data_IF_309144678318
#
_entry.id   IF_309144678318
#
_cell.length_a   1.000
_cell.length_b   1.000
_cell.length_c   1.000
_cell.angle_alpha   90.00
_cell.angle_beta   90.00
_cell.angle_gamma   90.00
#
_symmetry.space_group_name_H-M   'P 1'
#
loop_
_entity.id
_entity.type
_entity.pdbx_description
1 polymer ?
#
# COMPACT_ATOMS: atom_id res chain seq x y z
N UNK A 1 -8.76 -31.45 -7.28
CA UNK A 1 -8.84 -30.05 -8.07
C UNK A 1 -9.38 -29.16 -6.72
N UNK A 2 -9.98 -29.04 -5.64
CA UNK A 2 -10.49 -28.20 -4.24
C UNK A 2 -9.29 -28.31 -3.66
N UNK A 3 -8.28 -28.55 -3.41
CA UNK A 3 -6.88 -28.17 -2.79
C UNK A 3 -6.00 -27.24 -2.99
N UNK A 4 -6.24 -27.33 -4.80
CA UNK A 4 -5.36 -26.64 -5.29
C UNK A 4 -6.18 -24.82 -5.28
N UNK A 5 -7.11 -24.61 -5.67
CA UNK A 5 -8.02 -23.87 -4.99
C UNK A 5 -8.00 -22.76 -3.60
N UNK A 6 -7.91 -24.04 -2.63
CA UNK A 6 -7.55 -23.86 -1.28
C UNK A 6 -6.39 -22.85 -0.96
N UNK A 7 -5.51 -23.66 -1.52
CA UNK A 7 -3.39 -23.07 -1.15
C UNK A 7 -3.75 -21.70 -2.26
N UNK A 8 -4.23 -21.48 -3.07
CA UNK A 8 -4.12 -20.36 -4.18
C UNK A 8 -4.93 -19.39 -3.19
N UNK A 9 -6.08 -19.43 -2.84
CA UNK A 9 -7.12 -18.57 -2.24
C UNK A 9 -6.37 -18.05 -1.16
N UNK A 10 -6.06 -19.05 -0.21
CA UNK A 10 -5.44 -18.60 0.97
C UNK A 10 -4.24 -17.75 0.79
N UNK A 11 -3.12 -18.11 -0.19
CA UNK A 11 -2.37 -17.53 -0.29
C UNK A 11 -2.85 -16.09 -1.08
N UNK A 12 -3.79 -15.71 -1.65
CA UNK A 12 -4.58 -14.67 -1.86
C UNK A 12 -4.93 -13.90 0.07
N UNK A 13 -5.27 -14.69 0.59
CA UNK A 13 -6.20 -14.03 1.41
C UNK A 13 -5.23 -12.98 2.47
N UNK A 14 -3.80 -14.26 2.08
CA UNK A 14 -2.67 -13.64 3.36
C UNK A 14 -2.11 -12.01 2.74
N UNK A 15 -2.27 -12.30 1.47
CA UNK A 15 -1.70 -10.66 0.48
C UNK A 15 -2.74 -9.85 0.84
N UNK A 16 -3.98 -9.66 1.01
CA UNK A 16 -4.78 -9.01 1.14
C UNK A 16 -4.80 -8.70 2.74
N UNK A 17 -4.60 -9.13 3.58
CA UNK A 17 -4.61 -8.76 5.17
C UNK A 17 -3.48 -7.90 5.37
N UNK A 18 -2.18 -8.73 4.67
CA UNK A 18 -0.73 -7.86 4.55
C UNK A 18 -1.27 -6.25 4.39
N UNK A 19 -1.85 -6.12 2.64
CA UNK A 19 -2.14 -5.23 1.87
C UNK A 19 -2.53 -3.94 2.67
N UNK A 20 -3.98 -4.80 3.37
CA UNK A 20 -5.26 -3.67 4.53
C UNK A 20 -4.72 -3.51 5.37
N UNK A 21 -3.87 -4.50 6.41
CA UNK A 21 -3.08 -3.83 7.07
C UNK A 21 -1.81 -2.68 6.77
N UNK A 22 -1.40 -2.74 6.07
CA UNK A 22 -0.01 -1.56 5.43
C UNK A 22 -1.13 -0.47 4.97
N UNK A 23 -2.10 -0.61 4.78
CA UNK A 23 -3.15 0.72 4.46
C UNK A 23 -3.49 1.35 6.23
N UNK A 24 -3.87 0.26 7.30
CA UNK A 24 -4.06 0.95 8.54
C UNK A 24 -2.90 1.54 9.47
N UNK A 25 -1.62 0.89 8.81
CA UNK A 25 -0.48 1.35 9.51
C UNK A 25 -0.21 2.70 8.69
N UNK A 26 0.32 2.98 7.75
CA UNK A 26 0.01 4.31 6.71
C UNK A 26 -0.82 5.37 7.26
N UNK A 27 -2.24 5.14 7.31
CA UNK A 27 -3.15 5.93 7.24
C UNK A 27 -3.65 6.36 9.09
N UNK A 28 -2.82 5.29 9.79
CA UNK A 28 -2.35 5.90 11.57
C UNK A 28 -1.17 6.63 11.20
N UNK A 29 -0.19 6.44 10.69
CA UNK A 29 1.41 7.43 10.48
C UNK A 29 0.50 9.10 9.91
N UNK A 30 0.02 8.85 8.61
CA UNK A 30 -0.69 9.74 8.62
C UNK A 30 -1.56 10.68 9.23
N UNK A 31 -2.29 10.46 10.24
CA UNK A 31 -3.50 10.86 11.18
C UNK A 31 -2.36 11.55 12.18
N UNK A 32 -1.76 11.09 12.64
CA UNK A 32 -0.94 11.56 14.00
C UNK A 32 0.17 12.31 13.28
N UNK A 33 0.67 12.48 11.85
CA UNK A 33 1.35 13.57 11.99
C UNK A 33 0.76 15.06 11.09
N UNK A 34 0.77 16.01 11.21
CA UNK A 34 0.09 17.63 11.08
C UNK A 34 0.63 17.73 9.44
N UNK A 35 1.82 17.44 8.67
CA UNK A 35 1.58 17.72 7.49
C UNK A 35 1.50 16.13 6.56
N UNK A 36 0.71 16.03 5.36
CA UNK A 36 0.75 15.21 4.83
C UNK A 36 1.63 15.03 3.59
N UNK A 37 2.86 14.80 3.51
CA UNK A 37 3.36 14.30 2.54
C UNK A 37 2.83 13.65 1.04
N UNK A 38 2.79 14.59 -0.24
CA UNK A 38 2.23 13.76 -1.06
C UNK A 38 2.95 12.35 -0.92
N UNK A 39 3.58 12.09 -1.18
CA UNK A 39 4.18 10.94 -1.65
C UNK A 39 3.86 9.58 -0.20
N UNK A 40 2.96 10.13 1.05
CA UNK A 40 2.31 9.13 1.33
C UNK A 40 1.27 8.71 1.41
N UNK A 41 0.41 9.71 0.28
CA UNK A 41 -1.27 9.97 -0.18
C UNK A 41 -0.82 8.06 -1.11
N UNK A 42 0.08 8.40 -1.94
CA UNK A 42 0.62 7.67 -3.16
C UNK A 42 0.70 6.28 -2.34
N UNK A 43 1.56 6.20 -1.61
CA UNK A 43 1.91 4.94 -1.06
C UNK A 43 0.68 3.93 0.22
N UNK A 44 -0.42 5.03 0.49
CA UNK A 44 -1.76 4.42 0.67
C UNK A 44 -2.47 4.38 -0.04
N UNK A 45 -2.89 4.87 -1.25
CA UNK A 45 -3.52 4.57 -2.51
C UNK A 45 -2.98 3.35 -3.35
N UNK A 46 -1.41 3.26 -3.11
CA UNK A 46 -0.85 1.56 -3.73
C UNK A 46 -1.18 0.71 -3.18
N UNK A 47 -1.06 0.65 -1.71
CA UNK A 47 -1.96 -0.56 -0.91
C UNK A 47 -3.30 -0.45 -1.30
N UNK A 48 -4.24 0.44 -0.88
CA UNK A 48 -5.55 0.10 -1.45
C UNK A 48 -5.94 -0.58 -2.49
N UNK A 49 -5.21 -0.50 -3.62
CA UNK A 49 -5.46 -0.70 -4.63
C UNK A 49 -4.72 -1.88 -5.31
N UNK A 50 -3.73 -2.32 -4.68
CA UNK A 50 -3.07 -3.98 -4.50
C UNK A 50 -4.22 -4.85 -3.83
N UNK A 51 -4.43 -4.20 -2.33
CA UNK A 51 -5.72 -4.94 -1.48
C UNK A 51 -7.02 -5.43 -2.41
N UNK A 52 -7.62 -4.19 -2.93
CA UNK A 52 -8.60 -4.08 -3.65
C UNK A 52 -8.64 -5.54 -4.94
N UNK A 53 -7.50 -5.34 -5.64
CA UNK A 53 -6.66 -6.25 -6.69
C UNK A 53 -6.87 -7.94 -6.55
N UNK A 54 -5.93 -8.00 -4.90
CA UNK A 54 -5.68 -9.19 -4.36
C UNK A 54 -7.25 -9.62 -4.13
N UNK A 55 -8.06 -9.06 -3.19
CA UNK A 55 -9.34 -9.75 -3.05
C UNK A 55 -10.20 -10.09 -3.86
N UNK A 56 -10.11 -9.27 -4.90
CA UNK A 56 -10.74 -9.87 -6.55
C UNK A 56 -10.08 -11.26 -7.03
N UNK A 57 -9.21 -11.48 -6.64
CA UNK A 57 -8.05 -12.51 -7.41
C UNK A 57 -8.66 -13.91 -6.52
N UNK A 58 -9.22 -13.29 -5.52
CA UNK A 58 -10.07 -14.75 -4.95
C UNK A 58 -11.33 -15.19 -5.54
N UNK A 59 -11.10 -16.74 -6.16
CA UNK A 59 -12.29 -17.04 -6.45
C UNK A 59 -13.47 -16.73 -6.33
N UNK A 60 -13.82 -17.19 -4.87
CA UNK A 60 -15.36 -16.90 -4.80
C UNK A 60 -15.79 -15.59 -4.74
N UNK A 61 -14.91 -14.78 -4.30
CA UNK A 61 -15.06 -12.87 -4.31
C UNK A 61 -15.08 -12.63 -5.83
N UNK A 62 -14.48 -13.04 -6.60
CA UNK A 62 -14.58 -12.97 -7.84
C UNK A 62 -15.70 -13.13 -8.80
N UNK A 63 -16.45 -14.18 -8.14
CA UNK A 63 -17.48 -14.60 -8.82
C UNK A 63 -19.26 -14.26 -8.25
N UNK A 64 -18.72 -13.54 -6.66
CA UNK A 64 -19.69 -12.61 -6.24
C UNK A 64 -19.79 -11.43 -6.76
N UNK A 65 -18.97 -10.89 -7.22
CA UNK A 65 -18.28 -9.91 -7.58
C UNK A 65 -19.07 -9.76 -9.05
N UNK A 66 -18.73 -10.38 -10.06
CA UNK A 66 -19.60 -10.27 -11.13
C UNK A 66 -21.07 -10.84 -11.26
N UNK A 67 -21.33 -11.25 -10.62
CA UNK A 67 -22.87 -11.20 -10.14
C UNK A 67 -23.52 -10.73 -9.45
N UNK A 68 -23.19 -9.78 -8.46
CA UNK A 68 -23.60 -8.30 -7.85
C UNK A 68 -23.56 -7.41 -9.37
N UNK A 69 -22.68 -6.79 -9.91
CA UNK A 69 -22.67 -6.18 -11.14
C UNK A 69 -23.31 -6.67 -12.41
N UNK A 70 -23.82 -7.52 -12.74
CA UNK A 70 -24.41 -8.27 -13.49
C UNK A 70 -23.51 -8.69 -14.94
N UNK A 71 -22.28 -8.52 -14.73
CA UNK A 71 -21.30 -8.24 -15.81
C UNK A 71 -20.10 -9.04 -15.79
N UNK A 72 -20.53 -10.04 -16.60
CA UNK A 72 -19.07 -10.80 -16.53
C UNK A 72 -18.23 -10.63 -16.89
N UNK A 73 -17.18 -10.60 -15.58
CA UNK A 73 -15.60 -10.76 -16.20
C UNK A 73 -15.15 -9.17 -15.88
N UNK A 74 -15.89 -8.42 -14.95
CA UNK A 74 -15.72 -6.96 -14.29
C UNK A 74 -14.76 -7.37 -13.55
N UNK A 75 -14.69 -7.97 -13.02
CA UNK A 75 -13.66 -8.22 -11.82
C UNK A 75 -12.28 -8.71 -12.02
N UNK A 76 -12.48 -9.28 -13.52
CA UNK A 76 -10.82 -9.09 -14.15
C UNK A 76 -10.39 -8.02 -14.54
N UNK A 77 -11.23 -7.09 -15.12
CA UNK A 77 -10.60 -5.84 -15.54
C UNK A 77 -10.48 -5.18 -14.34
N UNK A 78 -11.78 -4.87 -13.33
CA UNK A 78 -11.06 -4.15 -12.15
C UNK A 78 -9.97 -4.57 -11.51
N UNK A 79 -9.28 -5.82 -11.31
CA UNK A 79 -8.50 -6.59 -10.98
C UNK A 79 -6.88 -6.22 -11.64
N UNK A 80 -6.94 -6.11 -12.82
CA UNK A 80 -5.99 -5.69 -13.86
C UNK A 80 -5.81 -3.96 -13.57
N UNK A 81 -7.18 -3.30 -14.22
CA UNK A 81 -6.38 -2.25 -13.56
C UNK A 81 -6.37 -1.70 -12.53
N UNK A 82 -6.52 -2.01 -11.60
CA UNK A 82 -6.20 -1.69 -9.35
C UNK A 82 -4.91 -2.22 -9.52
N UNK A 83 -4.85 -3.36 -9.69
CA UNK A 83 -3.58 -4.48 -9.36
C UNK A 83 -2.03 -3.91 -10.07
N UNK A 84 -2.51 -3.82 -11.84
CA UNK A 84 -1.56 -3.70 -12.53
C UNK A 84 -0.95 -2.01 -12.56
N UNK A 85 -1.95 -1.25 -13.25
CA UNK A 85 -1.60 0.36 -13.75
C UNK A 85 -1.60 1.43 -12.92
N UNK A 86 -3.01 1.28 -11.82
CA UNK A 86 -3.27 2.09 -10.56
C UNK A 86 -1.73 1.78 -9.47
N UNK A 87 -2.08 0.58 -9.26
CA UNK A 87 -0.82 0.45 -8.49
C UNK A 87 0.45 0.68 -8.67
N UNK A 88 0.91 0.21 -10.01
CA UNK A 88 2.59 0.53 -10.50
C UNK A 88 2.62 2.06 -10.80
N UNK A 89 1.66 2.79 -10.99
CA UNK A 89 1.25 4.32 -11.15
C UNK A 89 2.05 4.96 -9.84
N UNK A 90 0.84 4.26 -8.60
CA UNK A 90 1.47 5.07 -7.33
C UNK A 90 2.68 4.64 -6.95
N UNK A 91 3.39 3.68 -7.14
CA UNK A 91 4.98 2.93 -6.31
C UNK A 91 5.70 3.98 -7.06
N UNK A 92 5.62 3.76 -8.40
CA UNK A 92 6.43 5.11 -9.52
C UNK A 92 6.16 6.62 -9.10
N UNK A 93 5.10 6.99 -8.72
CA UNK A 93 4.96 7.98 -8.02
C UNK A 93 5.44 8.52 -6.98
N UNK A 94 5.48 7.11 -5.91
CA UNK A 94 6.22 7.31 -4.42
C UNK A 94 7.57 7.61 -4.67
N UNK A 95 7.88 6.80 -5.61
CA UNK A 95 9.54 6.76 -5.78
C UNK A 95 10.19 7.60 -6.36
N UNK A 96 9.28 7.91 -7.14
CA UNK A 96 9.61 9.91 -7.94
C UNK A 96 9.58 10.79 -6.73
N UNK A 97 8.70 10.93 -5.72
CA UNK A 97 8.72 11.76 -4.90
C UNK A 97 9.66 11.84 -3.98
N UNK A 98 10.38 10.47 -3.73
CA UNK A 98 11.13 10.17 -2.67
C UNK A 98 13.09 10.75 -3.26
N UNK A 99 12.91 10.68 -4.36
CA UNK A 99 14.30 11.34 -5.20
C UNK A 99 14.41 12.93 -5.78
N UNK A 100 12.97 13.21 -5.51
CA UNK A 100 12.61 14.68 -6.30
C UNK A 100 11.92 15.26 -5.42
N UNK A 101 12.06 16.83 -5.03
CA UNK A 101 11.04 17.36 -4.95
C UNK A 101 10.72 18.43 -5.83
N UNK A 102 9.47 19.40 -5.79
CA UNK A 102 9.38 20.22 -6.19
C UNK A 102 8.38 20.00 -7.49
N UNK A 103 8.36 21.04 -8.81
CA UNK A 103 7.07 21.00 -9.95
C UNK A 103 7.53 19.92 -10.45
N UNK A 104 9.10 19.69 -10.91
CA UNK A 104 9.63 18.24 -11.65
C UNK A 104 8.87 16.98 -11.36
N UNK A 105 8.75 16.82 -9.65
CA UNK A 105 8.83 15.97 -9.46
C UNK A 105 7.00 15.61 -9.37
N UNK A 106 6.22 16.49 -9.71
CA UNK A 106 4.90 16.56 -9.54
C UNK A 106 4.71 16.64 -11.39
N UNK A 107 5.06 16.46 -12.43
CA UNK A 107 4.90 16.79 -13.98
C UNK A 107 5.61 14.81 -13.95
N UNK A 108 6.50 14.43 -13.54
CA UNK A 108 6.76 13.58 -13.65
C UNK A 108 5.67 12.40 -13.09
N UNK A 109 5.32 12.37 -11.62
CA UNK A 109 4.22 11.64 -11.38
C UNK A 109 2.93 11.82 -12.36
N UNK A 110 2.65 12.97 -12.78
CA UNK A 110 1.40 12.98 -13.26
C UNK A 110 1.33 12.70 -15.04
N UNK A 111 2.89 12.47 -15.40
CA UNK A 111 3.62 11.38 -16.69
C UNK A 111 3.45 9.81 -16.33
N UNK A 112 3.49 9.50 -15.30
CA UNK A 112 3.52 8.06 -14.99
C UNK A 112 1.49 7.74 -14.54
N UNK A 113 0.95 8.69 -14.15
CA UNK A 113 -0.39 8.17 -13.88
C UNK A 113 -1.43 8.48 -15.53
N UNK A 114 -0.87 9.33 -16.08
CA UNK A 114 -1.20 9.35 -17.32
C UNK A 114 -1.18 8.18 -17.69
N UNK A 115 0.14 7.72 -18.22
CA UNK A 115 0.61 6.64 -19.00
C UNK A 115 -0.51 5.04 -18.49
N UNK A 116 -0.77 5.58 -16.91
CA UNK A 116 -1.43 3.84 -16.50
C UNK A 116 -2.74 4.51 -17.33
N UNK A 117 -3.94 5.68 -17.37
CA UNK A 117 -4.76 5.87 -17.73
C UNK A 117 -5.06 5.53 -18.58
N UNK A 118 -3.83 6.34 -19.73
CA UNK A 118 -3.80 5.44 -21.37
C UNK A 118 -3.49 3.79 -21.80
N UNK A 119 -3.10 3.18 -21.05
CA UNK A 119 -2.71 1.72 -21.17
C UNK A 119 -3.98 1.16 -20.48
N UNK A 120 -4.18 1.59 -19.08
CA UNK A 120 -5.70 1.30 -18.38
C UNK A 120 -7.46 1.43 -19.53
N UNK A 121 -6.87 2.37 -20.31
CA UNK A 121 -7.77 2.77 -21.52
C UNK A 121 -7.75 1.78 -22.48
N UNK A 122 -6.59 1.52 -22.75
CA UNK A 122 -6.76 0.89 -23.97
C UNK A 122 -7.19 -0.55 -24.08
N UNK A 123 -6.83 -1.02 -22.29
CA UNK A 123 -7.54 -2.18 -22.02
C UNK A 123 -8.78 -2.21 -21.60
N UNK A 124 -9.37 -1.41 -21.43
CA UNK A 124 -11.04 -1.52 -20.95
C UNK A 124 -11.30 -1.75 -22.52
N UNK A 125 -10.80 -0.79 -23.64
CA UNK A 125 -11.14 -0.75 -25.20
C UNK A 125 -11.19 -2.51 -25.65
N UNK A 126 -10.05 -2.84 -25.15
CA UNK A 126 -9.38 -4.61 -25.35
C UNK A 126 -10.47 -5.24 -25.00
N UNK A 127 -11.35 -4.61 -23.54
CA UNK A 127 -11.85 -5.78 -23.05
C UNK A 127 -13.37 -5.59 -23.42
N UNK A 128 -13.93 -4.52 -24.35
CA UNK A 128 -15.19 -4.28 -24.65
C UNK A 128 -14.68 -4.91 -26.00
N UNK A 129 -14.24 -4.97 -26.92
CA UNK A 129 -13.64 -5.59 -28.24
C UNK A 129 -13.43 -7.16 -27.82
N UNK A 130 -13.53 -8.06 -26.72
CA UNK A 130 -13.12 -9.19 -26.45
C UNK A 130 -14.50 -9.89 -26.68
N UNK A 131 -15.07 -10.93 -27.13
CA UNK A 131 -16.50 -11.53 -27.14
C UNK A 131 -16.56 -12.24 -25.55
N UNK A 132 -18.25 -11.85 -25.04
CA UNK A 132 -18.89 -12.31 -24.18
C UNK A 132 -18.66 -13.71 -23.83
N UNK A 133 -17.66 -14.76 -24.00
CA UNK A 133 -18.27 -15.91 -23.82
C UNK A 133 -17.49 -16.18 -21.91
N UNK A 134 -18.88 -16.75 -21.71
CA UNK A 134 -18.79 -17.64 -20.36
C UNK A 134 -17.25 -18.00 -20.30
N UNK A 135 -16.70 -17.69 -19.01
CA UNK A 135 -14.94 -18.13 -18.95
C UNK A 135 -15.10 -18.85 -17.49
N UNK A 136 -14.76 -20.39 -17.93
CA UNK A 136 -14.57 -21.21 -16.72
C UNK A 136 -13.08 -20.67 -16.07
N UNK A 137 -13.47 -21.06 -14.44
CA UNK A 137 -12.23 -20.56 -13.62
C UNK A 137 -10.88 -20.93 -14.03
N UNK A 138 -10.48 -21.85 -15.29
CA UNK A 138 -9.11 -22.09 -15.81
C UNK A 138 -9.05 -21.68 -16.97
N UNK A 139 -8.71 -20.38 -16.91
CA UNK A 139 -8.36 -19.43 -18.13
C UNK A 139 -6.91 -19.89 -19.16
N UNK A 140 -6.23 -20.78 -18.61
CA UNK A 140 -4.98 -20.73 -18.85
C UNK A 140 -5.03 -22.07 -19.38
N UNK A 141 -5.71 -23.46 -19.18
CA UNK A 141 -5.70 -24.30 -20.11
C UNK A 141 -6.78 -24.93 -20.72
N UNK A 142 -7.93 -24.00 -21.19
CA UNK A 142 -8.94 -23.85 -21.92
C UNK A 142 -9.58 -23.36 -23.30
N UNK A 143 -8.31 -22.49 -23.10
CA UNK A 143 -8.61 -21.42 -24.34
C UNK A 143 -7.27 -21.29 -25.54
N UNK A 144 -6.87 -22.38 -26.04
CA UNK A 144 -5.93 -22.14 -27.20
C UNK A 144 -6.65 -21.85 -28.42
N UNK A 145 -8.18 -21.53 -28.72
CA UNK A 145 -8.87 -21.48 -29.61
C UNK A 145 -9.26 -19.73 -29.28
N UNK A 146 -8.81 -19.07 -28.50
CA UNK A 146 -9.89 -17.71 -28.22
C UNK A 146 -8.60 -16.56 -28.37
N UNK A 147 -8.15 -15.72 -29.91
CA UNK A 147 -6.81 -15.43 -29.62
C UNK A 147 -6.85 -13.60 -28.79
N UNK A 148 -8.36 -13.47 -29.37
CA UNK A 148 -8.57 -11.82 -28.73
C UNK A 148 -8.28 -12.03 -26.96
N UNK A 149 -8.63 -12.88 -26.42
CA UNK A 149 -8.16 -13.47 -24.35
C UNK A 149 -6.82 -13.28 -24.47
N UNK A 150 -6.08 -13.98 -25.14
CA UNK A 150 -4.50 -14.49 -25.23
C UNK A 150 -4.02 -13.00 -25.17
N UNK A 151 -4.43 -11.96 -26.21
CA UNK A 151 -3.75 -10.98 -26.61
C UNK A 151 -3.86 -10.26 -25.62
N UNK A 152 -5.12 -9.76 -25.09
CA UNK A 152 -5.45 -8.77 -23.57
C UNK A 152 -4.65 -9.47 -22.86
N UNK A 153 -4.58 -10.57 -22.29
CA UNK A 153 -3.61 -10.90 -21.16
C UNK A 153 -1.76 -10.80 -21.70
N UNK A 154 -1.50 -11.19 -22.47
CA UNK A 154 -0.16 -10.80 -23.05
C UNK A 154 -0.16 -9.12 -22.84
N UNK A 155 -0.78 -8.42 -23.39
CA UNK A 155 -0.64 -6.68 -23.52
C UNK A 155 -0.69 -7.00 -22.19
N UNK A 156 -1.55 -6.92 -20.85
CA UNK A 156 -1.55 -6.67 -19.92
C UNK A 156 -0.24 -7.20 -18.83
N UNK A 157 0.61 -8.36 -19.33
CA UNK A 157 1.81 -8.49 -18.65
C UNK A 157 2.62 -8.09 -19.01
N UNK A 158 2.78 -7.74 -20.09
CA UNK A 158 3.84 -6.95 -20.90
C UNK A 158 3.77 -5.66 -20.18
N UNK A 159 2.71 -5.25 -20.28
CA UNK A 159 2.49 -3.47 -18.99
C UNK A 159 3.12 -3.59 -17.89
N UNK A 160 2.24 -4.20 -17.01
CA UNK A 160 2.97 -5.03 -15.94
C UNK A 160 4.20 -5.31 -15.76
N UNK A 161 4.46 -6.12 -16.24
CA UNK A 161 6.36 -6.30 -16.54
C UNK A 161 6.98 -5.26 -16.58
N UNK A 162 6.62 -4.28 -17.73
CA UNK A 162 7.70 -3.12 -17.71
C UNK A 162 7.34 -2.22 -16.78
N UNK A 163 6.17 -2.38 -15.72
CA UNK A 163 5.79 -1.28 -14.75
C UNK A 163 6.55 -1.97 -13.18
N UNK A 164 7.02 -3.30 -13.43
CA UNK A 164 7.79 -4.12 -12.57
C UNK A 164 9.22 -4.07 -12.77
N UNK A 165 9.86 -3.74 -14.08
CA UNK A 165 10.93 -3.35 -14.44
C UNK A 165 11.31 -1.99 -14.40
N UNK A 166 10.51 -1.23 -14.28
CA UNK A 166 10.56 0.09 -14.04
C UNK A 166 11.02 0.59 -12.60
N UNK A 167 9.86 -0.25 -11.75
CA UNK A 167 10.11 -0.01 -10.18
C UNK A 167 11.65 -0.82 -9.43
N UNK A 168 12.28 -2.01 -10.45
CA UNK A 168 13.27 -2.63 -10.16
C UNK A 168 14.54 -1.54 -10.49
N UNK A 169 14.76 -0.94 -11.71
CA UNK A 169 15.53 -0.07 -12.29
C UNK A 169 15.46 1.04 -11.09
N UNK A 170 14.48 1.70 -11.00
CA UNK A 170 14.55 2.77 -10.09
C UNK A 170 14.34 2.51 -8.43
N UNK A 171 13.99 1.53 -8.11
CA UNK A 171 14.87 1.18 -6.47
C UNK A 171 16.47 0.78 -6.55
N UNK A 172 17.17 0.05 -7.42
CA UNK A 172 17.97 0.06 -7.46
C UNK A 172 19.12 1.43 -7.76
N UNK A 173 18.90 2.08 -8.38
CA UNK A 173 19.34 3.51 -8.92
C UNK A 173 19.11 3.88 -7.02
N UNK A 174 17.94 4.39 -6.59
CA UNK A 174 17.82 4.64 -5.42
C UNK A 174 18.66 4.54 -4.52
N UNK A 175 19.17 2.80 -4.28
CA UNK A 175 19.86 2.23 -3.25
C UNK A 175 21.01 2.37 -3.54
N UNK A 176 21.73 2.56 -4.57
CA UNK A 176 23.06 3.21 -4.92
C UNK A 176 22.97 4.24 -4.50
N UNK A 177 22.73 5.64 -4.43
CA UNK A 177 23.00 6.78 -4.04
C UNK A 177 22.52 7.36 -2.52
N UNK A 178 22.12 6.39 -2.09
CA UNK A 178 21.30 6.68 -0.45
C UNK A 178 22.51 5.87 0.37
N UNK A 179 23.76 6.47 1.53
CA UNK A 179 24.52 5.88 2.40
C UNK A 179 23.45 5.12 3.66
N UNK A 180 22.56 5.97 3.37
CA UNK A 180 21.43 5.36 4.70
C UNK A 180 21.41 3.45 4.49
N UNK A 181 21.80 3.05 5.21
CA UNK A 181 21.57 1.24 5.41
C UNK A 181 20.35 0.93 5.68
N UNK A 182 19.53 1.50 5.75
CA UNK A 182 17.69 1.33 6.68
C UNK A 182 17.09 1.46 5.11
N UNK A 183 17.83 2.65 4.74
CA UNK A 183 16.49 3.14 2.90
C UNK A 183 17.35 2.05 2.20
N UNK A 184 18.51 2.09 2.52
CA UNK A 184 18.76 1.53 1.13
C UNK A 184 18.15 -0.31 0.89
N UNK A 185 18.18 -1.32 1.99
CA UNK A 185 17.44 -2.34 2.44
C UNK A 185 16.21 -2.34 1.77
N UNK A 186 15.11 -1.72 2.53
CA UNK A 186 13.75 -1.46 1.57
C UNK A 186 13.77 -1.03 0.48
N UNK A 187 15.06 -0.37 -0.12
CA UNK A 187 14.39 -0.13 -1.85
C UNK A 187 15.18 -1.63 -2.39
N UNK A 188 16.08 -2.07 -1.67
CA UNK A 188 16.19 -3.52 -2.07
C UNK A 188 15.06 -4.74 -2.04
N UNK A 189 14.67 -4.67 -0.67
CA UNK A 189 13.64 -5.62 -0.34
C UNK A 189 12.12 -5.63 -1.42
N UNK A 190 12.13 -4.21 -1.48
CA UNK A 190 11.34 -3.58 -2.98
C UNK A 190 11.46 -4.05 -4.17
N UNK A 191 12.86 -3.71 -4.33
CA UNK A 191 13.50 -4.40 -5.43
C UNK A 191 13.05 -6.19 -6.11
N UNK A 192 13.50 -6.81 -4.77
CA UNK A 192 13.75 -8.42 -4.64
C UNK A 192 12.10 -8.79 -5.02
N UNK A 193 11.17 -8.28 -4.09
CA UNK A 193 9.58 -8.34 -4.94
C UNK A 193 8.93 -7.99 -6.01
N UNK A 194 9.65 -6.69 -6.29
CA UNK A 194 9.39 -6.69 -8.05
C UNK A 194 9.44 -7.89 -9.39
N UNK A 195 11.10 -8.12 -8.85
CA UNK A 195 11.51 -9.39 -9.61
C UNK A 195 11.05 -10.18 -9.09
N UNK A 196 10.04 -10.92 -8.11
CA UNK A 196 8.93 -11.61 -8.25
C UNK A 196 8.19 -11.85 -8.36
N UNK A 197 7.30 -10.75 -8.51
CA UNK A 197 6.38 -9.71 -9.77
C UNK A 197 6.50 -10.07 -10.91
N UNK A 198 7.89 -9.37 -11.57
CA UNK A 198 8.21 -10.27 -12.93
C UNK A 198 8.23 -11.55 -13.13
N UNK A 199 8.76 -12.15 -12.35
CA UNK A 199 9.00 -13.66 -13.10
C UNK A 199 7.45 -14.67 -12.69
N UNK A 200 6.58 -14.05 -11.88
CA UNK A 200 5.05 -14.20 -12.13
C UNK A 200 4.22 -14.07 -13.80
N UNK A 201 4.68 -12.67 -14.37
CA UNK A 201 4.52 -12.03 -15.38
C UNK A 201 5.15 -13.30 -16.41
N UNK A 202 6.33 -13.46 -16.64
CA UNK A 202 6.80 -14.46 -17.24
C UNK A 202 6.49 -16.06 -17.17
N UNK A 203 6.16 -16.20 -16.20
CA UNK A 203 5.27 -17.87 -16.11
C UNK A 203 4.15 -17.64 -16.08
N UNK A 204 3.07 -16.70 -16.39
CA UNK A 204 1.99 -16.59 -16.88
C UNK A 204 2.04 -15.98 -18.21
N UNK A 205 2.85 -15.65 -18.64
CA UNK A 205 3.27 -15.10 -20.47
C UNK A 205 3.38 -16.48 -20.97
N UNK A 206 4.52 -17.78 -20.71
CA UNK A 206 4.89 -19.10 -20.76
C UNK A 206 3.64 -19.72 -20.57
N UNK A 207 3.00 -19.58 -19.51
CA UNK A 207 1.28 -20.69 -19.38
C UNK A 207 0.92 -20.24 -20.65
N UNK A 208 0.31 -19.13 -21.10
CA UNK A 208 -0.94 -18.27 -22.07
C UNK A 208 -0.20 -19.46 -23.64
N UNK A 209 1.35 -18.99 -23.81
CA UNK A 209 1.99 -19.51 -25.41
C UNK A 209 1.86 -20.88 -25.03
N UNK A 210 2.09 -21.34 -24.15
CA UNK A 210 2.14 -23.01 -23.96
C UNK A 210 0.72 -23.75 -24.27
N UNK A 211 -0.12 -22.91 -23.62
CA UNK A 211 -1.71 -23.52 -23.72
C UNK A 211 -2.32 -23.31 -25.23
N UNK A 212 -1.75 -22.54 -25.66
CA UNK A 212 -2.23 -22.09 -26.93
C UNK A 212 -1.51 -23.33 -27.89
N UNK A 213 -0.52 -24.14 -27.73
CA UNK A 213 0.47 -25.04 -28.72
C UNK A 213 0.00 -26.52 -28.53
N UNK A 214 -0.26 -27.04 -26.53
CA UNK A 214 -0.52 -27.97 -26.62
C UNK A 214 -1.71 -28.48 -25.88
N UNK A 215 -3.05 -27.07 -25.73
CA UNK A 215 -3.87 -27.77 -24.96
C UNK A 215 -4.10 -28.35 -23.71
N UNK A 216 -2.43 -28.09 -23.41
CA UNK A 216 -2.78 -28.69 -21.71
C UNK A 216 -1.91 -28.06 -20.61
N UNK A 217 -1.91 -28.27 -19.47
CA UNK A 217 -2.02 -27.45 -18.12
C UNK A 217 -1.01 -27.88 -17.36
N UNK A 218 0.50 -26.66 -17.44
CA UNK A 218 1.34 -27.46 -16.67
C UNK A 218 1.55 -27.47 -15.20
N UNK A 219 2.38 -28.46 -14.63
CA UNK A 219 2.26 -28.58 -13.07
C UNK A 219 2.65 -27.47 -11.77
N UNK A 220 3.45 -26.46 -13.04
CA UNK A 220 4.20 -25.43 -12.24
C UNK A 220 3.08 -24.15 -12.62
N UNK A 221 2.23 -24.19 -12.93
CA UNK A 221 1.11 -22.66 -12.75
C UNK A 221 1.03 -22.72 -11.66
N UNK A 222 0.76 -23.72 -10.69
CA UNK A 222 0.79 -23.72 -9.32
C UNK A 222 1.68 -22.62 -8.10
N UNK A 223 3.11 -22.63 -9.24
CA UNK A 223 4.16 -21.70 -8.44
C UNK A 223 3.43 -20.59 -8.23
N UNK A 224 2.66 -19.95 -9.47
CA UNK A 224 3.08 -18.44 -9.81
C UNK A 224 1.84 -17.46 -8.61
N UNK A 225 1.00 -18.39 -8.48
CA UNK A 225 0.14 -17.20 -7.31
C UNK A 225 1.11 -17.37 -6.01
N UNK A 226 2.11 -18.22 -5.86
CA UNK A 226 2.90 -18.15 -4.67
C UNK A 226 3.79 -17.36 -5.00
N UNK A 227 4.70 -17.07 -5.81
CA UNK A 227 5.79 -15.72 -6.32
C UNK A 227 4.94 -14.78 -6.44
N UNK A 228 3.75 -14.42 -6.97
CA UNK A 228 3.11 -13.35 -6.48
C UNK A 228 2.76 -12.77 -5.20
N UNK A 229 2.13 -13.50 -4.03
CA UNK A 229 2.15 -13.52 -2.90
C UNK A 229 3.48 -12.76 -2.24
N UNK A 230 4.98 -13.32 -2.12
CA UNK A 230 5.76 -13.54 -1.28
C UNK A 230 6.50 -12.47 -2.10
N UNK A 231 6.36 -12.06 -3.63
CA UNK A 231 6.93 -10.82 -4.30
C UNK A 231 6.39 -9.54 -3.43
N UNK A 232 4.87 -9.51 -3.06
CA UNK A 232 3.70 -8.45 -2.69
C UNK A 232 3.72 -8.37 -1.25
N UNK A 233 4.49 -9.33 -0.38
CA UNK A 233 4.91 -9.15 1.24
C UNK A 233 6.32 -8.92 1.11
N UNK A 234 7.03 -8.72 0.22
CA UNK A 234 8.54 -8.13 0.32
C UNK A 234 8.20 -6.88 -0.09
N UNK A 235 7.29 -6.23 -1.43
CA UNK A 235 6.87 -4.82 -1.39
C UNK A 235 6.52 -3.91 -0.55
N UNK A 236 5.46 -4.80 0.21
CA UNK A 236 4.54 -4.14 0.90
C UNK A 236 5.37 -3.95 2.40
N UNK A 237 6.38 -4.70 2.26
CA UNK A 237 7.32 -4.62 3.84
C UNK A 237 8.44 -3.02 3.45
N UNK A 238 9.09 -3.78 1.80
CA UNK A 238 9.85 -2.63 1.61
C UNK A 238 9.16 -0.96 1.84
N UNK A 239 8.34 -1.00 0.91
CA UNK A 239 7.50 0.60 0.78
C UNK A 239 6.90 1.14 2.46
N UNK A 240 6.81 0.06 3.09
CA UNK A 240 6.50 0.62 4.44
C UNK A 240 7.64 0.95 5.61
N UNK A 241 8.94 0.51 4.96
CA UNK A 241 9.90 0.68 5.50
C UNK A 241 10.11 2.30 5.91
N UNK A 242 10.17 3.02 5.02
CA UNK A 242 10.24 4.53 5.33
C UNK A 242 9.24 4.79 6.56
N UNK A 243 7.86 4.88 6.32
CA UNK A 243 6.96 4.73 7.41
C UNK A 243 7.38 4.30 8.59
N UNK A 244 7.87 3.29 9.20
CA UNK A 244 8.35 2.44 10.12
C UNK A 244 9.73 3.41 10.46
N UNK A 245 10.37 3.79 9.62
CA UNK A 245 11.77 5.11 9.99
C UNK A 245 11.36 6.29 10.66
N UNK A 246 9.45 7.02 10.66
CA UNK A 246 9.37 8.34 10.90
C UNK A 246 8.50 7.93 12.43
N UNK A 247 8.07 6.23 12.51
CA UNK A 247 7.48 5.96 13.50
C UNK A 247 8.33 5.78 14.67
N UNK A 248 10.12 5.25 14.71
CA UNK A 248 10.52 4.63 15.58
C UNK A 248 11.29 5.83 16.00
N UNK A 249 11.75 6.67 14.70
CA UNK A 249 12.29 8.16 14.95
C UNK A 249 11.56 9.16 15.93
N UNK A 250 10.24 9.22 15.61
CA UNK A 250 9.23 9.72 16.83
C UNK A 250 9.12 9.76 18.40
N UNK A 251 8.98 8.01 18.39
CA UNK A 251 8.81 6.92 19.33
C UNK A 251 10.42 7.48 20.61
N UNK A 252 11.32 7.00 19.53
CA UNK A 252 12.67 7.48 20.48
C UNK A 252 13.13 8.43 20.61
N UNK A 253 12.70 9.86 20.16
CA UNK A 253 12.29 11.33 20.73
C UNK A 253 11.51 11.55 21.40
N UNK A 254 10.42 10.96 21.59
CA UNK A 254 9.39 11.14 23.22
C UNK A 254 10.04 10.19 24.40
N UNK A 255 10.96 8.95 24.16
CA UNK A 255 11.62 8.05 25.24
C UNK A 255 12.64 9.15 25.75
N UNK A 256 13.53 9.96 24.53
CA UNK A 256 14.35 10.68 24.89
C UNK A 256 14.03 12.08 25.53
N UNK A 257 12.94 12.69 24.92
CA UNK A 257 12.25 13.45 25.73
C UNK A 257 11.87 13.46 27.11
N UNK A 258 10.93 11.94 27.50
CA UNK A 258 10.78 11.65 28.51
C UNK A 258 11.89 11.47 29.52
N UNK A 259 13.17 10.83 29.40
CA UNK A 259 14.22 10.74 30.12
C UNK A 259 14.46 11.91 30.34
N UNK A 260 15.04 12.78 29.64
CA UNK A 260 15.77 13.94 29.64
C UNK A 260 14.61 15.08 30.93
N UNK A 261 13.42 15.04 30.52
CA UNK A 261 12.19 15.19 31.69
C UNK A 261 12.37 15.09 33.05
N UNK A 262 12.39 13.13 33.18
CA UNK A 262 12.69 12.84 34.29
C UNK A 262 14.15 12.70 34.88
N UNK A 263 14.91 13.14 34.10
CA UNK A 263 16.52 13.59 34.69
C UNK A 263 16.48 14.83 34.93
N UNK A 264 15.58 16.06 34.65
CA UNK A 264 15.69 17.27 34.93
C UNK A 264 14.78 18.00 35.52
N UNK A 265 13.80 16.64 36.29
CA UNK A 265 13.06 17.05 36.94
C UNK A 265 13.75 16.93 38.63
N UNK A 266 14.76 16.05 39.27
CA UNK A 266 14.90 16.39 40.51
C UNK A 266 15.80 17.88 40.37
N UNK A 267 16.28 17.65 39.13
CA UNK A 267 17.53 18.94 39.60
C UNK A 267 16.96 20.13 39.53
N UNK A 268 15.76 20.53 38.83
CA UNK A 268 15.17 21.31 39.06
C UNK A 268 14.40 21.72 40.05
N UNK A 269 13.74 20.34 40.86
CA UNK A 269 13.33 20.58 42.38
C UNK A 269 14.40 21.09 43.15
N UNK A 270 15.65 20.75 42.94
CA UNK A 270 16.54 21.31 44.11
C UNK A 270 16.46 23.11 43.75
N UNK A 271 16.45 23.35 42.46
CA UNK A 271 16.59 24.31 42.26
C UNK A 271 15.39 25.23 42.68
N UNK A 272 14.38 24.86 42.21
CA UNK A 272 12.93 25.79 43.08
C UNK A 272 12.99 25.91 44.34
N UNK A 273 13.86 24.75 45.31
CA UNK A 273 13.73 24.74 47.04
C UNK A 273 14.66 25.87 47.07
N UNK A 274 15.82 26.05 46.79
CA UNK A 274 16.92 26.94 46.71
C UNK A 274 16.65 28.68 46.36
N UNK A 275 15.71 28.62 45.46
CA UNK A 275 15.29 29.52 44.53
C UNK A 275 14.21 30.09 44.19
N UNK A 276 12.90 30.08 44.80
CA UNK A 276 11.59 29.89 44.32
C UNK A 276 11.71 31.18 42.78
N UNK A 277 12.16 31.98 43.21
CA UNK A 277 11.60 33.12 42.02
C UNK A 277 12.25 32.98 40.92
N UNK A 278 12.77 31.65 40.25
CA UNK A 278 13.34 31.06 39.17
C UNK A 278 12.00 30.64 38.03
N UNK A 279 10.83 30.06 38.92
CA UNK A 279 9.57 29.77 37.61
C UNK A 279 9.37 31.11 37.29
N UNK A 280 9.31 30.57 35.46
CA UNK A 280 8.19 31.58 35.06
C UNK A 280 7.07 31.17 35.18
N UNK A 281 6.28 29.94 35.58
CA UNK A 281 4.76 29.71 35.62
C UNK A 281 5.42 28.50 37.03
N UNK A 282 4.61 29.60 38.31
CA UNK A 282 4.61 28.54 39.46
C UNK A 282 3.91 27.21 39.07
N UNK A 283 3.93 25.95 39.56
CA UNK A 283 3.08 24.77 39.33
C UNK A 283 1.78 25.23 40.14
N UNK A 284 0.41 25.32 39.17
CA UNK A 284 -0.82 25.69 40.24
C UNK A 284 -0.48 24.48 41.82
N UNK A 285 -0.82 25.15 42.75
CA UNK A 285 -0.75 24.33 43.93
C UNK A 285 -1.91 23.18 43.70
N UNK A 286 -2.05 22.34 43.65
CA UNK A 286 -2.93 20.90 43.39
C UNK A 286 -3.69 20.91 44.93
N UNK A 287 -4.37 22.06 45.31
CA UNK A 287 -5.38 22.40 46.42
C UNK A 287 -6.92 21.59 45.85
N UNK A 288 -7.00 20.64 46.26
CA UNK A 288 -7.88 20.08 46.99
C UNK A 288 -9.36 20.30 46.53
N UNK A 289 -10.18 19.82 45.21
CA UNK A 289 -11.30 19.61 45.23
C UNK A 289 -12.13 19.67 46.28
N UNK A 290 -12.44 19.92 47.25
CA UNK A 290 -13.38 20.31 48.52
C UNK A 290 -13.70 21.38 48.98
N UNK A 291 -15.19 21.64 48.62
CA UNK A 291 -15.94 21.66 49.36
C UNK A 291 -15.92 23.91 49.75
N UNK A 292 -16.50 24.23 48.29
CA UNK A 292 -17.54 25.86 49.30
C UNK A 292 -18.52 25.89 48.31
N UNK A 293 -19.53 25.28 48.47
CA UNK A 293 -20.68 26.51 48.96
C UNK A 293 -21.27 27.01 48.23
N UNK A 294 -22.16 26.36 47.74
CA UNK A 294 -23.67 26.21 47.33
C UNK A 294 -24.64 27.33 48.24
N UNK A 295 -24.47 28.51 48.92
CA UNK A 295 -25.01 29.44 49.28
C UNK A 295 -25.21 30.81 49.38
N UNK A 296 -25.45 31.45 48.15
CA UNK A 296 -25.71 32.67 48.09
C UNK A 296 -26.47 33.13 46.56
N UNK A 297 -27.77 32.16 46.87
CA UNK A 297 -29.07 32.90 46.14
C UNK A 297 -30.00 33.09 46.89
N UNK A 298 -30.30 34.42 47.41
CA UNK A 298 -31.51 35.14 48.10
C UNK A 298 -31.05 36.52 48.50
N UNK A 299 -30.97 37.78 47.60
CA UNK A 299 -31.26 38.86 48.26
C UNK A 299 -31.38 39.82 47.23
N UNK A 300 -31.99 39.79 46.35
CA UNK A 300 -32.86 40.40 45.14
C UNK A 300 -33.41 41.89 45.92
N UNK A 301 -33.09 42.92 45.88
CA UNK A 301 -33.42 44.36 45.97
C UNK A 301 -34.82 44.74 45.96
N UNK A 302 -35.87 44.80 47.02
CA UNK A 302 -37.38 45.41 46.60
C UNK A 302 -37.06 46.95 47.23
N UNK A 303 -37.38 47.89 46.16
CA UNK A 303 -37.68 48.94 46.22
C UNK A 303 -36.91 49.80 45.01
N UNK A 304 -37.40 50.51 44.41
CA UNK A 304 -38.28 51.18 44.33
C UNK A 304 -39.82 50.91 42.93
#
# INVERSE_FOLDING_TARGET
MTSVFEDSASAYSVAAVFSFGAVVVVAAAMLRSRVRPPAAVALLLSFLFKGIAVTLATPPLYEKFDNLVGVHNMGRLVLNLSGGMAWTACVLTVITFWGESGPRAVQRARLWVGMAVAIGGALTLCWFVAPTSELPQDFYASHGNKPAWVAYMLIYLITYGLGALLIIIKCLQYARFHDVAWLRRSMLLTAAGATMCLAFCIMRAHSAIYGMITNDSYSWQRLAPLAATIGQILIVIGLAGPSFSQLVSSARQRIQTYRWHRQLEPLWTALYEGNTQIALAPPAPRSVITTIGSTAESSRFATV
#
